data_IF_174649630916
#
_entry.id   IF_174649630916
#
_cell.length_a   1.000
_cell.length_b   1.000
_cell.length_c   1.000
_cell.angle_alpha   90.00
_cell.angle_beta   90.00
_cell.angle_gamma   90.00
#
_symmetry.space_group_name_H-M   'P 1'
#
loop_
_entity.id
_entity.type
_entity.pdbx_description
1 polymer ?
#
# COMPACT_ATOMS: atom_id res chain seq x y z
N UNK A 1 -8.49 -2.16 5.53
CA UNK A 1 -9.47 -1.77 5.97
C UNK A 1 -10.24 -0.45 5.52
N UNK A 2 -11.57 -0.63 5.81
CA UNK A 2 -12.50 0.48 5.86
C UNK A 2 -12.04 2.15 6.00
N UNK A 3 -12.13 2.67 5.14
CA UNK A 3 -12.02 4.16 5.65
C UNK A 3 -13.04 5.03 6.16
N UNK A 4 -14.54 3.91 6.56
CA UNK A 4 -15.01 4.88 7.18
C UNK A 4 -15.29 4.59 8.85
N UNK A 5 -15.41 3.37 8.58
CA UNK A 5 -15.14 3.05 10.31
C UNK A 5 -13.77 2.11 11.01
N UNK A 6 -12.64 1.71 10.08
CA UNK A 6 -11.23 1.31 10.52
C UNK A 6 -11.87 -0.08 10.53
N UNK A 7 -12.55 -0.87 10.12
CA UNK A 7 -12.77 -2.16 10.41
C UNK A 7 -11.91 -3.23 9.29
N UNK A 8 -11.53 -3.84 9.77
CA UNK A 8 -10.67 -5.40 8.62
C UNK A 8 -11.72 -5.44 7.67
N UNK A 9 -11.61 -5.43 6.63
CA UNK A 9 -12.37 -6.15 5.51
C UNK A 9 -11.82 -7.24 5.33
N UNK A 10 -10.41 -7.35 4.68
CA UNK A 10 -9.55 -8.20 3.95
C UNK A 10 -8.06 -7.93 4.22
N UNK A 11 -7.47 -9.44 4.03
CA UNK A 11 -5.95 -9.51 4.59
C UNK A 11 -5.79 -10.73 3.15
N UNK A 12 -4.55 -10.47 2.12
CA UNK A 12 -4.23 -11.21 1.35
C UNK A 12 -2.53 -11.35 0.98
N UNK A 13 -1.75 -12.32 1.03
CA UNK A 13 -0.69 -12.40 0.80
C UNK A 13 -0.48 -12.57 -0.79
N UNK A 14 1.17 -12.21 -1.46
CA UNK A 14 1.79 -12.24 -2.62
C UNK A 14 3.04 -12.88 -2.12
N UNK A 15 3.18 -14.28 -3.03
CA UNK A 15 4.92 -14.71 -3.06
C UNK A 15 5.80 -14.28 -3.90
N UNK A 16 6.74 -14.05 -3.85
CA UNK A 16 7.55 -13.33 -4.89
C UNK A 16 7.59 -13.88 -5.99
N UNK A 17 7.51 -15.15 -6.48
CA UNK A 17 6.88 -15.82 -7.56
C UNK A 17 5.80 -15.12 -8.29
N UNK A 18 4.84 -14.57 -7.81
CA UNK A 18 3.98 -13.93 -8.52
C UNK A 18 4.27 -12.65 -8.48
N UNK A 19 5.11 -12.19 -7.97
CA UNK A 19 5.60 -10.88 -8.15
C UNK A 19 6.56 -10.83 -9.34
N UNK A 20 7.60 -11.72 -9.80
CA UNK A 20 8.39 -11.63 -10.23
C UNK A 20 7.81 -12.00 -12.35
N UNK A 21 6.44 -13.03 -11.88
CA UNK A 21 5.86 -13.03 -13.29
C UNK A 21 5.53 -12.01 -13.64
N UNK A 22 3.97 -12.57 -14.70
CA UNK A 22 2.93 -11.32 -14.85
C UNK A 22 2.10 -10.98 -13.37
N UNK A 23 2.17 -9.83 -12.85
CA UNK A 23 1.51 -10.04 -11.39
C UNK A 23 -0.26 -9.34 -11.42
N UNK A 24 -0.69 -10.21 -12.52
CA UNK A 24 -2.08 -9.76 -12.80
C UNK A 24 -2.91 -10.37 -11.40
N UNK A 25 -3.05 -11.00 -10.73
CA UNK A 25 -2.98 -11.37 -8.99
C UNK A 25 -3.21 -10.60 -8.12
N UNK A 26 -1.81 -9.86 -7.77
CA UNK A 26 -1.67 -8.39 -6.98
C UNK A 26 -2.41 -7.38 -7.76
N UNK A 27 -2.33 -7.28 -9.48
CA UNK A 27 -3.18 -5.86 -9.31
C UNK A 27 -4.69 -5.91 -9.70
N UNK A 28 -5.43 -7.52 -10.46
CA UNK A 28 -6.57 -7.03 -9.94
C UNK A 28 -7.11 -7.41 -8.42
N UNK A 29 -6.43 -8.09 -7.46
CA UNK A 29 -6.65 -7.65 -6.34
C UNK A 29 -6.68 -6.21 -5.94
N UNK A 30 -5.99 -5.37 -5.97
CA UNK A 30 -5.80 -4.31 -5.44
C UNK A 30 -6.53 -3.24 -6.08
N UNK A 31 -7.26 -3.43 -7.58
CA UNK A 31 -8.07 -3.03 -8.39
C UNK A 31 -9.60 -3.09 -8.28
N UNK A 32 -9.53 -4.32 -7.49
CA UNK A 32 -11.05 -4.45 -6.95
C UNK A 32 -11.29 -3.97 -5.79
N UNK A 33 -10.01 -3.11 -4.99
CA UNK A 33 -10.34 -3.09 -3.28
C UNK A 33 -11.69 -1.82 -3.60
N UNK A 34 -12.63 -1.87 -2.58
CA UNK A 34 -13.34 -0.64 -2.64
C UNK A 34 -12.76 0.38 -2.78
N UNK A 35 -13.25 1.79 -3.36
CA UNK A 35 -13.15 2.84 -2.98
C UNK A 35 -12.61 3.38 -0.98
N UNK A 36 -12.02 4.57 -1.07
CA UNK A 36 -11.96 5.02 0.64
C UNK A 36 -11.36 3.71 1.10
N UNK A 37 -11.01 2.89 0.82
CA UNK A 37 -10.09 1.47 1.56
C UNK A 37 -8.87 2.29 2.20
N UNK A 38 -8.45 1.80 3.44
CA UNK A 38 -6.94 2.30 3.69
C UNK A 38 -6.20 0.65 3.40
N UNK A 39 -5.12 0.72 2.82
CA UNK A 39 -4.31 -0.71 2.64
C UNK A 39 -2.56 -0.26 3.37
N UNK A 40 -2.78 -1.26 4.48
CA UNK A 40 -1.64 -2.21 4.94
C UNK A 40 -0.73 -3.06 4.34
N UNK A 41 0.28 -2.75 3.79
CA UNK A 41 1.12 -3.65 2.82
C UNK A 41 2.59 -3.76 3.68
N UNK A 42 3.10 -4.83 4.11
CA UNK A 42 4.57 -5.44 4.67
C UNK A 42 5.13 -6.49 4.11
N UNK A 43 6.21 -6.54 4.23
CA UNK A 43 7.19 -7.48 3.20
C UNK A 43 7.43 -8.60 4.33
N UNK A 44 7.32 -9.99 3.67
CA UNK A 44 7.81 -10.95 4.69
C UNK A 44 9.47 -11.91 4.23
N UNK A 45 10.20 -11.97 4.41
CA UNK A 45 11.76 -12.67 4.18
C UNK A 45 12.26 -11.20 3.10
N UNK A 46 12.87 -11.67 2.19
CA UNK A 46 13.39 -11.25 0.91
C UNK A 46 12.28 -10.39 -0.20
N UNK A 47 12.02 -8.96 -0.23
CA UNK A 47 10.91 -8.53 -1.47
C UNK A 47 11.91 -8.41 -2.58
N UNK A 48 11.26 -8.62 -3.25
CA UNK A 48 11.16 -8.50 -5.22
C UNK A 48 11.33 -7.13 -5.04
N UNK A 49 12.18 -6.74 -5.68
CA UNK A 49 12.34 -4.58 -5.59
C UNK A 49 12.38 -4.14 -6.50
N UNK A 50 11.68 -5.01 -7.81
CA UNK A 50 11.67 -4.44 -9.36
C UNK A 50 10.73 -5.23 -9.77
N UNK A 51 10.08 -5.01 -10.95
CA UNK A 51 9.17 -5.04 -11.77
C UNK A 51 7.53 -4.60 -12.08
N UNK A 52 6.95 -5.57 -12.55
CA UNK A 52 5.61 -4.44 -13.19
C UNK A 52 4.62 -4.48 -11.62
N UNK A 53 4.56 -5.19 -10.51
CA UNK A 53 4.08 -4.69 -9.40
C UNK A 53 4.13 -3.92 -8.79
N UNK A 54 5.19 -2.98 -8.18
CA UNK A 54 5.38 -1.96 -7.94
C UNK A 54 4.54 -1.06 -8.32
N UNK A 55 3.94 -0.75 -9.52
CA UNK A 55 2.62 0.06 -9.97
C UNK A 55 1.75 0.28 -9.23
N UNK A 56 1.50 -1.19 -8.28
CA UNK A 56 0.28 -1.10 -7.43
C UNK A 56 0.29 -0.12 -6.57
N UNK A 57 2.00 0.46 -5.88
CA UNK A 57 2.35 1.24 -4.82
C UNK A 57 1.87 2.60 -5.56
N UNK A 58 2.21 3.08 -6.50
CA UNK A 58 1.82 4.37 -6.89
C UNK A 58 0.01 4.35 -6.87
N UNK A 59 -0.70 3.15 -7.26
CA UNK A 59 -2.06 3.53 -7.51
C UNK A 59 -2.84 3.91 -5.95
N UNK A 60 -2.01 3.31 -5.20
CA UNK A 60 -2.17 3.53 -3.75
C UNK A 60 -1.78 4.89 -2.68
N UNK A 61 -0.79 5.74 -3.72
CA UNK A 61 -0.48 7.01 -3.36
C UNK A 61 0.86 7.06 -3.14
N UNK A 62 1.61 5.93 -2.85
CA UNK A 62 2.95 5.67 -2.87
C UNK A 62 3.82 6.91 -4.04
N UNK A 63 5.16 7.43 -3.62
CA UNK A 63 5.84 8.41 -3.88
C UNK A 63 6.61 7.68 -4.77
N UNK A 64 6.59 7.65 -5.88
CA UNK A 64 7.19 7.61 -7.29
C UNK A 64 8.59 7.52 -6.67
N UNK A 65 9.43 8.29 -6.13
CA UNK A 65 11.02 8.96 -6.01
C UNK A 65 11.17 7.86 -5.22
N UNK A 66 10.54 7.19 -4.44
CA UNK A 66 11.40 6.02 -3.31
C UNK A 66 11.57 4.81 -4.27
N UNK A 67 12.95 4.29 -3.95
CA UNK A 67 13.42 2.92 -4.64
C UNK A 67 13.17 1.87 -3.33
N UNK A 68 12.74 0.92 -3.73
CA UNK A 68 12.29 -0.80 -3.04
C UNK A 68 13.60 -1.08 -2.62
N UNK A 69 13.86 -1.51 -1.28
CA UNK A 69 14.51 -2.38 -0.64
C UNK A 69 14.21 -3.80 -0.51
N UNK A 70 15.28 -4.13 0.50
CA UNK A 70 14.91 -5.96 1.28
C UNK A 70 13.41 -5.81 2.16
N UNK A 71 13.25 -4.87 2.76
CA UNK A 71 12.07 -4.59 3.89
C UNK A 71 11.32 -3.46 3.28
N UNK A 72 9.86 -3.31 3.31
CA UNK A 72 8.58 -2.31 2.95
C UNK A 72 7.59 -3.15 4.10
N UNK A 73 7.32 -1.33 4.28
CA UNK A 73 6.30 -0.86 5.25
C UNK A 73 5.72 0.16 4.55
N UNK A 74 4.14 -0.09 4.46
CA UNK A 74 3.46 0.84 3.35
C UNK A 74 2.28 0.84 3.89
N UNK A 75 1.50 2.41 4.30
CA UNK A 75 0.24 2.46 4.70
C UNK A 75 -0.07 3.56 3.65
N UNK A 76 -1.08 2.70 2.75
CA UNK A 76 -1.79 3.71 1.42
C UNK A 76 -3.28 3.49 1.30
N UNK A 77 -3.66 4.57 0.31
CA UNK A 77 -5.28 4.69 0.35
C UNK A 77 -5.73 4.72 -0.87
N UNK A 78 -6.72 3.49 -1.22
CA UNK A 78 -7.55 3.25 -2.23
C UNK A 78 -8.60 4.37 -2.49
N UNK A 79 -8.12 5.36 -3.14
CA UNK A 79 -9.79 6.09 -4.02
C UNK A 79 -8.82 7.80 -4.65
N UNK A 80 -9.56 8.54 -5.06
CA UNK A 80 -9.17 9.54 -6.16
C UNK A 80 -8.60 10.90 -5.51
N UNK A 81 -7.96 10.80 -4.39
CA UNK A 81 -7.25 11.73 -3.57
C UNK A 81 -6.12 10.72 -2.78
N UNK A 82 -5.12 11.86 -2.40
CA UNK A 82 -3.93 10.72 -1.71
C UNK A 82 -3.89 12.33 -0.24
N UNK A 83 -4.44 11.15 0.84
CA UNK A 83 -4.63 11.34 2.20
C UNK A 83 -2.78 11.74 2.46
N UNK A 84 -2.70 12.56 3.33
CA UNK A 84 -1.33 13.74 4.10
C UNK A 84 -0.66 12.19 5.03
N UNK A 85 -1.57 10.97 5.42
CA UNK A 85 -0.62 10.12 5.91
C UNK A 85 -0.18 9.18 5.41
N UNK A 86 -0.52 9.17 3.85
CA UNK A 86 0.17 8.05 3.11
C UNK A 86 1.70 8.34 3.34
N UNK A 87 1.95 6.65 3.61
CA UNK A 87 3.31 6.79 4.25
C UNK A 87 4.00 5.72 3.67
N UNK A 88 5.35 5.56 3.23
CA UNK A 88 6.04 4.15 2.95
C UNK A 88 7.55 4.31 3.34
N UNK A 89 7.84 2.95 4.26
CA UNK A 89 9.50 2.73 4.40
C UNK A 89 10.14 1.56 3.87
N UNK A 90 11.75 2.00 3.95
CA UNK A 90 12.06 0.69 3.10
C UNK A 90 13.58 0.97 3.60
N UNK A 91 13.81 -0.62 4.01
CA UNK A 91 14.80 -0.49 4.61
C UNK A 91 15.65 -2.13 3.84
N UNK A 92 17.13 -2.39 4.27
CA UNK A 92 17.90 -3.89 4.14
C UNK A 92 17.36 -4.81 5.57
N UNK A 93 17.29 -4.23 6.63
CA UNK A 93 17.26 -5.12 7.87
C UNK A 93 16.04 -5.23 8.35
N UNK A 94 14.82 -3.78 8.15
CA UNK A 94 13.58 -3.28 9.21
C UNK A 94 13.06 -2.33 8.53
N UNK A 95 11.94 -2.45 8.00
CA UNK A 95 10.89 -1.50 7.74
C UNK A 95 9.81 -1.42 8.87
N UNK A 96 9.24 -0.16 9.83
CA UNK A 96 8.14 0.18 10.38
C UNK A 96 7.86 1.64 10.16
N UNK A 97 6.30 1.54 10.59
CA UNK A 97 5.64 3.23 10.56
C UNK A 97 4.98 2.73 11.62
N UNK A 98 4.60 3.69 12.85
CA UNK A 98 3.92 3.76 13.66
C UNK A 98 3.09 5.12 13.27
N UNK A 99 1.46 5.07 13.29
CA UNK A 99 0.99 6.32 12.39
C UNK A 99 -0.49 6.35 13.14
N UNK A 100 -1.05 7.38 13.72
CA UNK A 100 -2.38 7.62 13.74
C UNK A 100 -3.59 7.95 12.36
N UNK A 101 -4.28 7.57 11.75
CA UNK A 101 -5.06 7.92 10.98
C UNK A 101 -6.51 8.48 11.28
N UNK A 102 -6.73 9.59 10.95
CA UNK A 102 -7.99 9.77 10.94
C UNK A 102 -9.09 8.94 10.18
N UNK A 103 -10.45 9.03 11.27
CA UNK A 103 -11.33 8.35 10.73
C UNK A 103 -12.62 8.86 11.09
N UNK A 104 -13.79 8.84 9.94
CA UNK A 104 -13.47 8.61 8.68
C UNK A 104 -12.30 8.98 7.43
N UNK A 105 -11.74 8.79 6.67
CA UNK A 105 -11.24 9.37 5.59
C UNK A 105 -11.88 10.15 4.81
N UNK A 106 -11.48 11.29 4.67
CA UNK A 106 -12.47 12.18 4.35
C UNK A 106 -10.97 13.35 3.56
N UNK A 107 -11.74 13.80 2.64
CA UNK A 107 -10.82 14.63 1.70
C UNK A 107 -10.87 15.70 2.19
N UNK A 108 -9.78 16.79 2.63
CA UNK A 108 -9.71 18.03 3.47
C UNK A 108 -9.17 18.87 2.40
N UNK A 109 -10.51 19.89 2.29
CA UNK A 109 -10.56 21.19 1.23
C UNK A 109 -9.63 22.11 1.81
N UNK A 110 -8.32 22.54 1.70
CA UNK A 110 -7.56 23.94 2.09
C UNK A 110 -8.50 24.99 2.09
N UNK A 111 -8.86 25.56 3.24
CA UNK A 111 -9.31 26.47 3.39
C UNK A 111 -8.62 27.74 2.64
#
# INVERSE_FOLDING_TARGET
MDGHDGRLVESKGFRNSILQGVPAQIESYVNNLTDFSIVIITSKGRLVTRGPWTRILELLGADKTLKLRDKLTFVGFKGTFRPDWVRMEVDEERAKIHQVLPIPVVKKIKL
#
